data_IF_276944596576
#
_entry.id   IF_276944596576
#
_cell.length_a   1.000
_cell.length_b   1.000
_cell.length_c   1.000
_cell.angle_alpha   90.00
_cell.angle_beta   90.00
_cell.angle_gamma   90.00
#
_symmetry.space_group_name_H-M   'P 1'
#
loop_
_entity.id
_entity.type
_entity.pdbx_description
1 polymer ?
#
# COMPACT_ATOMS: atom_id res chain seq x y z
N UNK A 1 40.79 -46.80 -6.34
CA UNK A 1 42.03 -45.55 -5.45
C UNK A 1 43.08 -45.80 -5.47
N UNK A 2 43.95 -45.78 -6.43
CA UNK A 2 45.70 -46.12 -6.47
C UNK A 2 46.17 -44.81 -7.30
N UNK A 3 47.07 -44.50 -7.38
CA UNK A 3 48.33 -43.81 -8.45
C UNK A 3 48.53 -44.47 -9.70
N UNK A 4 47.83 -45.32 -9.91
CA UNK A 4 48.63 -46.38 -11.03
C UNK A 4 47.80 -45.35 -12.57
N UNK A 5 48.47 -44.45 -13.00
CA UNK A 5 48.15 -44.07 -14.25
C UNK A 5 47.57 -44.70 -15.78
N UNK A 6 48.54 -46.21 -15.68
CA UNK A 6 47.72 -46.91 -17.04
C UNK A 6 46.44 -47.46 -16.65
N UNK A 7 46.25 -47.92 -15.52
CA UNK A 7 44.81 -48.27 -15.33
C UNK A 7 44.01 -46.98 -15.68
N UNK A 8 44.19 -45.86 -14.84
CA UNK A 8 43.36 -44.58 -15.19
C UNK A 8 43.12 -44.05 -17.00
N UNK A 9 44.49 -44.68 -17.47
CA UNK A 9 44.33 -43.85 -19.16
C UNK A 9 43.64 -45.25 -19.65
N UNK A 10 43.90 -46.97 -19.71
CA UNK A 10 42.96 -47.61 -20.35
C UNK A 10 41.69 -47.24 -19.89
N UNK A 11 41.05 -46.83 -18.56
CA UNK A 11 39.64 -46.44 -18.31
C UNK A 11 39.03 -45.40 -19.22
N UNK A 12 39.87 -44.41 -19.10
CA UNK A 12 39.46 -42.91 -20.37
C UNK A 12 39.35 -43.34 -21.39
N UNK A 13 40.23 -44.04 -22.36
CA UNK A 13 40.07 -44.88 -23.45
C UNK A 13 38.76 -45.28 -23.86
N UNK A 14 38.56 -46.36 -22.83
CA UNK A 14 37.40 -47.40 -22.55
C UNK A 14 36.17 -46.95 -22.59
N UNK A 15 36.23 -45.80 -22.24
CA UNK A 15 34.95 -44.61 -22.35
C UNK A 15 34.81 -43.98 -23.15
N UNK A 16 35.78 -43.46 -23.71
CA UNK A 16 35.96 -42.80 -25.31
C UNK A 16 35.57 -43.41 -26.33
N UNK A 17 35.69 -44.78 -26.42
CA UNK A 17 35.62 -45.73 -27.22
C UNK A 17 34.13 -46.36 -27.24
N UNK A 18 33.30 -46.37 -26.18
CA UNK A 18 32.28 -46.53 -25.42
C UNK A 18 30.79 -45.20 -26.38
N UNK A 19 32.05 -43.95 -26.02
CA UNK A 19 30.99 -42.84 -26.60
C UNK A 19 31.31 -42.85 -28.18
N UNK A 20 32.42 -43.04 -29.08
CA UNK A 20 31.96 -43.00 -30.15
C UNK A 20 31.61 -43.77 -31.20
N UNK A 21 31.06 -45.42 -30.40
CA UNK A 21 30.69 -46.72 -30.84
C UNK A 21 28.86 -46.03 -31.03
N UNK A 22 28.65 -45.27 -29.59
CA UNK A 22 26.92 -44.91 -29.27
C UNK A 22 26.34 -44.60 -29.71
N UNK A 23 26.75 -43.48 -30.91
CA UNK A 23 25.52 -42.14 -31.44
C UNK A 23 26.25 -41.52 -32.19
N UNK A 24 25.44 -41.11 -33.56
CA UNK A 24 25.37 -40.12 -34.66
C UNK A 24 25.62 -38.68 -33.87
N UNK A 25 25.53 -38.40 -32.73
CA UNK A 25 25.53 -36.68 -32.31
C UNK A 25 26.52 -36.47 -31.24
N UNK A 26 27.13 -35.17 -30.92
CA UNK A 26 28.04 -35.22 -29.98
C UNK A 26 27.51 -35.27 -28.68
N UNK A 27 28.02 -35.71 -28.12
CA UNK A 27 27.46 -36.44 -26.70
C UNK A 27 27.65 -35.05 -25.77
N UNK A 28 26.73 -35.05 -24.95
CA UNK A 28 26.77 -34.12 -23.80
C UNK A 28 27.03 -34.28 -22.73
N UNK A 29 27.71 -33.59 -22.01
CA UNK A 29 28.60 -33.65 -20.95
C UNK A 29 28.22 -34.28 -19.81
N UNK A 30 26.54 -34.59 -19.80
CA UNK A 30 26.26 -35.69 -18.56
C UNK A 30 26.58 -36.89 -19.21
N UNK A 31 26.15 -37.23 -20.48
CA UNK A 31 26.35 -38.44 -21.10
C UNK A 31 27.65 -39.25 -20.76
N UNK A 32 28.58 -38.30 -21.00
CA UNK A 32 30.04 -38.09 -20.94
C UNK A 32 30.12 -38.82 -19.24
N UNK A 33 29.56 -37.60 -18.43
CA UNK A 33 30.02 -38.57 -17.03
C UNK A 33 29.08 -39.67 -16.52
N UNK A 34 28.21 -40.28 -17.38
CA UNK A 34 27.53 -40.92 -16.73
C UNK A 34 28.12 -42.41 -17.14
N UNK A 35 28.89 -42.01 -18.07
CA UNK A 35 29.67 -43.13 -18.89
C UNK A 35 30.73 -43.67 -18.13
N UNK A 36 31.33 -42.24 -17.32
CA UNK A 36 32.83 -42.86 -16.64
C UNK A 36 31.94 -43.24 -15.76
N UNK A 37 31.15 -43.09 -14.98
CA UNK A 37 30.46 -43.61 -13.87
C UNK A 37 30.58 -45.12 -13.73
N UNK A 38 30.09 -45.26 -15.11
CA UNK A 38 29.21 -46.93 -15.05
C UNK A 38 30.48 -47.20 -15.56
N UNK A 39 31.64 -47.05 -16.19
CA UNK A 39 33.14 -47.23 -16.17
C UNK A 39 34.18 -47.53 -14.92
N UNK A 40 33.73 -46.73 -14.06
CA UNK A 40 34.37 -46.99 -12.74
C UNK A 40 33.91 -48.14 -12.06
N UNK A 41 32.94 -47.85 -11.84
CA UNK A 41 31.61 -49.19 -11.16
C UNK A 41 31.81 -50.51 -11.87
N UNK A 42 31.75 -50.78 -13.47
CA UNK A 42 31.81 -52.30 -13.76
C UNK A 42 33.36 -52.44 -13.22
N UNK A 43 34.81 -51.81 -13.74
CA UNK A 43 35.82 -52.07 -13.72
C UNK A 43 36.19 -52.19 -11.78
N UNK A 44 34.88 -52.12 -11.33
CA UNK A 44 35.69 -52.68 -8.94
C UNK A 44 35.63 -51.60 -9.06
N UNK A 45 35.96 -50.29 -9.42
CA UNK A 45 36.34 -49.21 -8.70
C UNK A 45 35.38 -48.18 -8.08
N UNK A 46 34.71 -48.87 -7.60
CA UNK A 46 33.62 -48.73 -6.26
C UNK A 46 33.61 -47.23 -5.66
N UNK A 47 34.92 -47.39 -4.94
CA UNK A 47 35.40 -46.39 -4.13
C UNK A 47 36.19 -45.34 -5.15
N UNK A 48 36.20 -45.10 -6.34
CA UNK A 48 36.67 -43.63 -7.75
C UNK A 48 35.24 -43.61 -7.64
N UNK A 49 34.22 -44.57 -8.00
CA UNK A 49 33.25 -43.69 -8.54
C UNK A 49 32.34 -42.97 -7.50
N UNK A 50 32.28 -43.09 -6.62
CA UNK A 50 31.44 -42.21 -5.56
C UNK A 50 32.18 -40.90 -5.15
N UNK A 51 33.59 -40.76 -5.56
CA UNK A 51 34.07 -39.65 -4.95
C UNK A 51 34.08 -38.80 -6.15
N UNK A 52 33.75 -39.17 -7.93
CA UNK A 52 33.59 -38.99 -8.59
C UNK A 52 31.86 -38.46 -8.73
N UNK A 53 31.71 -39.37 -8.39
CA UNK A 53 30.03 -38.66 -8.11
C UNK A 53 29.85 -37.13 -7.24
N UNK A 54 30.64 -37.72 -6.23
CA UNK A 54 30.37 -36.72 -5.33
C UNK A 54 30.96 -35.29 -6.01
N UNK A 55 31.88 -35.30 -6.77
CA UNK A 55 32.78 -34.42 -7.19
C UNK A 55 31.90 -33.50 -8.23
N UNK A 56 31.02 -34.18 -9.28
CA UNK A 56 30.05 -34.26 -10.28
C UNK A 56 29.02 -33.55 -9.39
N UNK A 57 28.82 -33.46 -8.22
CA UNK A 57 27.50 -33.12 -7.28
C UNK A 57 28.04 -31.48 -6.89
N UNK A 58 29.70 -31.55 -6.67
CA UNK A 58 29.66 -30.22 -5.96
C UNK A 58 29.97 -29.29 -7.00
N UNK A 59 30.69 -29.79 -8.41
CA UNK A 59 31.02 -29.01 -9.53
C UNK A 59 29.46 -28.60 -10.04
N UNK A 60 28.50 -29.44 -10.29
CA UNK A 60 27.03 -28.82 -10.68
C UNK A 60 26.80 -27.89 -9.73
N UNK A 61 26.67 -27.77 -8.54
CA UNK A 61 26.47 -27.06 -7.35
C UNK A 61 27.23 -25.66 -7.40
N UNK A 62 28.59 -25.46 -7.84
CA UNK A 62 29.34 -24.48 -8.31
C UNK A 62 28.73 -23.98 -9.35
N UNK A 63 28.56 -24.28 -10.11
CA UNK A 63 27.97 -24.08 -11.38
C UNK A 63 26.69 -22.82 -11.44
N UNK A 64 25.70 -23.78 -10.49
CA UNK A 64 24.32 -23.09 -10.14
C UNK A 64 24.60 -21.68 -9.18
N UNK A 65 25.40 -22.25 -8.36
CA UNK A 65 25.92 -21.20 -7.44
C UNK A 65 26.35 -19.67 -8.38
N UNK A 66 26.91 -20.30 -9.25
CA UNK A 66 27.58 -19.04 -10.45
C UNK A 66 26.49 -18.45 -11.16
N UNK A 67 26.12 -18.71 -11.24
CA UNK A 67 24.67 -18.03 -12.22
C UNK A 67 24.28 -16.52 -12.17
N UNK A 68 24.26 -16.08 -12.71
CA UNK A 68 24.03 -14.38 -12.49
C UNK A 68 23.07 -14.27 -11.30
N UNK A 69 21.69 -14.63 -11.54
CA UNK A 69 20.90 -14.24 -10.32
C UNK A 69 21.39 -15.09 -9.25
N UNK A 70 21.96 -16.03 -9.19
CA UNK A 70 22.64 -16.13 -7.81
C UNK A 70 23.32 -15.67 -7.17
N UNK A 71 24.63 -15.12 -7.99
CA UNK A 71 25.53 -14.12 -7.51
C UNK A 71 24.81 -13.17 -7.04
N UNK A 72 23.51 -11.99 -7.74
CA UNK A 72 22.94 -10.95 -7.36
C UNK A 72 22.08 -10.74 -5.69
N UNK A 73 21.77 -12.12 -5.96
CA UNK A 73 21.36 -12.59 -4.53
C UNK A 73 22.12 -12.65 -2.92
N UNK A 74 23.27 -13.24 -3.58
CA UNK A 74 24.41 -13.00 -2.88
C UNK A 74 25.03 -11.65 -2.38
N UNK A 75 25.22 -11.08 -3.39
CA UNK A 75 25.59 -9.24 -3.45
C UNK A 75 24.23 -8.95 -2.34
N UNK A 76 22.81 -9.06 -2.99
CA UNK A 76 22.07 -8.42 -1.58
C UNK A 76 21.61 -8.86 -0.37
N UNK A 77 22.22 -10.33 0.06
CA UNK A 77 21.66 -11.30 1.03
C UNK A 77 22.91 -10.40 2.30
N UNK A 78 24.42 -10.29 1.51
CA UNK A 78 25.73 -10.64 2.18
C UNK A 78 26.45 -9.02 2.33
N UNK A 79 26.30 -7.99 1.19
CA UNK A 79 26.56 -6.91 1.06
C UNK A 79 25.95 -6.12 1.40
N UNK A 80 26.65 -4.91 2.16
CA UNK A 80 26.02 -3.57 2.75
C UNK A 80 25.46 -2.57 1.38
N UNK A 81 24.25 -1.62 2.29
CA UNK A 81 23.71 -0.71 1.66
C UNK A 81 24.88 0.13 0.38
N UNK A 82 25.83 0.65 1.40
CA UNK A 82 27.16 1.52 0.98
C UNK A 82 27.13 0.69 -0.19
N UNK A 83 27.80 -0.68 -0.50
CA UNK A 83 28.59 -0.95 -1.32
C UNK A 83 27.68 -1.62 -2.35
N UNK A 84 26.34 -1.75 -2.53
CA UNK A 84 25.54 -2.29 -3.32
C UNK A 84 24.55 -1.21 -3.75
N UNK A 85 24.38 -0.94 -4.95
CA UNK A 85 23.57 0.30 -5.65
C UNK A 85 22.19 -0.27 -6.11
N UNK A 86 22.08 -1.61 -5.86
CA UNK A 86 20.88 -1.95 -5.98
C UNK A 86 19.88 -2.17 -5.42
N UNK A 87 20.08 -1.99 -3.51
CA UNK A 87 19.45 -1.62 -2.46
C UNK A 87 19.42 -0.52 -2.21
N UNK A 88 19.81 0.71 -2.92
CA UNK A 88 19.13 2.11 -2.91
C UNK A 88 18.46 2.44 -4.22
N UNK A 89 18.27 1.79 -5.37
CA UNK A 89 17.04 2.31 -5.99
C UNK A 89 16.02 2.70 -5.90
N UNK A 90 15.33 2.47 -4.89
CA UNK A 90 14.15 2.80 -4.68
C UNK A 90 13.70 3.85 -3.28
N UNK A 91 14.24 5.18 -3.14
CA UNK A 91 14.18 6.18 -2.19
C UNK A 91 13.23 5.63 -0.81
N UNK A 92 11.86 4.89 -2.04
CA UNK A 92 10.68 4.54 -0.65
C UNK A 92 11.03 3.30 0.16
N UNK A 93 11.92 2.21 -0.30
CA UNK A 93 12.17 1.40 -0.27
C UNK A 93 13.67 1.18 0.75
N UNK A 94 13.52 0.68 2.22
CA UNK A 94 14.43 0.18 2.75
C UNK A 94 15.09 -1.23 2.40
N UNK A 95 15.72 -1.66 1.63
CA UNK A 95 16.79 -2.55 0.94
C UNK A 95 17.59 -3.02 1.95
N UNK A 96 17.64 -2.78 3.67
CA UNK A 96 18.57 -3.46 4.91
C UNK A 96 17.45 -4.22 5.36
N UNK A 97 16.13 -4.01 5.37
CA UNK A 97 15.17 -5.01 5.99
C UNK A 97 14.90 -5.99 5.41
N UNK A 98 15.00 -7.13 6.22
CA UNK A 98 14.41 -8.68 5.88
C UNK A 98 13.29 -8.81 4.45
N UNK A 99 12.01 -7.68 5.06
CA UNK A 99 11.23 -7.80 3.81
C UNK A 99 11.88 -7.08 2.64
N UNK A 100 12.06 -5.72 2.98
CA UNK A 100 12.74 -5.07 1.83
C UNK A 100 13.91 -5.81 0.72
N UNK A 101 14.84 -6.97 1.56
CA UNK A 101 15.69 -8.45 0.57
C UNK A 101 14.68 -9.33 0.39
N UNK A 102 13.50 -9.30 0.70
CA UNK A 102 12.75 -10.23 0.18
C UNK A 102 12.05 -9.87 -0.88
N UNK A 103 11.69 -8.70 -0.84
CA UNK A 103 11.16 -7.88 -1.62
C UNK A 103 12.47 -7.75 -3.45
N UNK A 104 13.22 -7.78 -2.89
CA UNK A 104 14.15 -7.70 -4.01
C UNK A 104 14.33 -8.67 -4.72
N UNK A 105 14.66 -10.17 -4.12
CA UNK A 105 14.91 -10.77 -5.20
C UNK A 105 13.30 -11.11 -5.50
N UNK A 106 12.34 -10.67 -5.23
CA UNK A 106 11.00 -10.76 -5.91
C UNK A 106 11.41 -10.43 -7.61
N UNK A 107 11.90 -9.33 -6.96
CA UNK A 107 12.01 -7.99 -8.30
C UNK A 107 13.49 -8.80 -9.45
N UNK A 108 14.62 -8.96 -8.76
CA UNK A 108 15.44 -9.61 -9.46
C UNK A 108 15.11 -11.00 -10.17
N UNK A 109 14.40 -11.34 -9.54
CA UNK A 109 14.07 -13.10 -10.28
C UNK A 109 12.87 -12.55 -11.40
N UNK A 110 12.08 -11.67 -11.22
CA UNK A 110 10.92 -11.39 -12.21
C UNK A 110 11.62 -10.83 -12.91
N UNK A 111 12.31 -9.87 -13.10
CA UNK A 111 13.30 -8.77 -14.07
C UNK A 111 13.82 -9.92 -15.02
N UNK A 112 14.49 -11.02 -14.49
CA UNK A 112 15.42 -12.54 -15.06
C UNK A 112 14.12 -13.07 -15.98
N UNK A 113 13.15 -13.25 -15.01
CA UNK A 113 11.97 -14.54 -15.99
C UNK A 113 11.44 -13.54 -17.00
N UNK A 114 10.88 -12.11 -16.64
CA UNK A 114 10.09 -11.68 -17.49
C UNK A 114 11.11 -11.39 -19.10
N UNK A 115 12.66 -11.12 -18.44
CA UNK A 115 13.78 -11.06 -20.23
C UNK A 115 14.09 -12.61 -20.73
N UNK A 116 13.47 -13.45 -19.95
CA UNK A 116 13.78 -15.01 -20.81
C UNK A 116 12.48 -15.37 -21.44
N UNK A 117 11.41 -15.18 -20.68
CA UNK A 117 10.33 -15.98 -21.33
C UNK A 117 9.45 -15.40 -21.33
N UNK A 118 9.02 -14.07 -21.48
CA UNK A 118 7.67 -13.15 -21.54
C UNK A 118 8.00 -11.98 -22.85
N UNK A 119 9.41 -11.14 -22.61
CA UNK A 119 9.64 -10.52 -23.37
C UNK A 119 10.20 -11.17 -24.87
N UNK A 120 10.08 -10.65 -26.25
CA UNK A 120 10.32 -10.29 -27.29
C UNK A 120 11.79 -10.59 -26.74
N UNK A 121 12.77 -11.32 -27.87
CA UNK A 121 14.62 -10.86 -27.66
C UNK A 121 15.27 -9.73 -28.02
N UNK A 122 14.12 -9.11 -29.23
CA UNK A 122 14.52 -7.67 -29.84
C UNK A 122 14.33 -7.17 -28.89
N UNK A 123 13.09 -6.48 -27.97
CA UNK A 123 13.05 -5.76 -26.79
C UNK A 123 13.77 -5.98 -25.87
N UNK A 124 13.96 -7.29 -25.22
CA UNK A 124 14.95 -7.75 -24.53
C UNK A 124 16.53 -7.40 -24.33
N UNK A 125 16.68 -6.91 -25.53
CA UNK A 125 18.33 -6.67 -25.91
C UNK A 125 18.23 -4.76 -25.72
N UNK A 126 17.25 -4.60 -27.11
CA UNK A 126 17.01 -3.22 -26.97
C UNK A 126 17.10 -2.52 -25.16
N UNK A 127 16.19 -2.97 -24.24
CA UNK A 127 16.38 -2.62 -23.00
C UNK A 127 17.58 -2.86 -22.13
N UNK A 128 18.84 -3.65 -22.45
CA UNK A 128 19.89 -3.85 -21.94
C UNK A 128 21.14 -2.78 -22.67
N UNK A 129 20.95 -2.60 -24.24
CA UNK A 129 21.40 -1.76 -24.51
C UNK A 129 21.41 -0.45 -24.49
N UNK A 130 19.94 -0.16 -23.58
CA UNK A 130 19.60 1.30 -23.10
C UNK A 130 19.25 1.83 -24.43
N UNK A 131 18.91 1.45 -25.63
CA UNK A 131 17.91 1.86 -26.53
C UNK A 131 16.72 2.09 -26.32
N UNK A 132 16.54 1.84 -25.09
CA UNK A 132 14.88 1.38 -25.21
C UNK A 132 14.85 1.56 -23.00
N UNK A 133 14.06 1.83 -22.35
CA UNK A 133 13.49 1.45 -21.03
C UNK A 133 12.30 1.38 -20.66
N UNK A 134 11.75 -0.08 -20.41
CA UNK A 134 10.82 -0.94 -19.67
C UNK A 134 10.69 -0.51 -18.43
N UNK A 135 9.92 0.10 -18.08
CA UNK A 135 9.55 0.54 -16.72
C UNK A 135 8.73 -0.26 -15.54
N UNK A 136 9.15 -0.61 -14.23
CA UNK A 136 8.58 -1.64 -13.65
C UNK A 136 8.65 -3.08 -14.42
N UNK A 137 9.85 -3.58 -14.92
CA UNK A 137 9.92 -4.62 -15.36
C UNK A 137 9.81 -5.77 -14.81
N UNK A 138 10.15 -5.76 -13.22
CA UNK A 138 9.92 -6.58 -12.08
C UNK A 138 8.16 -6.90 -12.01
N UNK A 139 7.40 -5.83 -12.69
CA UNK A 139 5.87 -6.11 -12.22
C UNK A 139 5.34 -6.15 -13.30
N UNK A 140 5.82 -6.29 -14.80
CA UNK A 140 5.66 -6.06 -15.64
C UNK A 140 3.70 -7.21 -15.79
N UNK A 141 4.29 -8.33 -15.47
CA UNK A 141 3.50 -9.84 -15.34
C UNK A 141 2.10 -9.78 -14.39
N UNK A 142 2.07 -8.84 -13.45
CA UNK A 142 1.91 -9.12 -11.94
C UNK A 142 0.64 -8.03 -12.02
N UNK A 143 0.99 -7.27 -12.43
CA UNK A 143 0.00 -6.38 -12.02
C UNK A 143 -0.33 -4.79 -13.04
N UNK A 144 -0.93 -4.08 -12.35
CA UNK A 144 -1.11 -2.62 -13.44
C UNK A 144 -0.20 -1.30 -12.58
N UNK A 145 0.00 -0.07 -13.26
CA UNK A 145 0.34 0.86 -13.05
C UNK A 145 -0.02 1.55 -11.67
N UNK A 146 -0.71 2.68 -11.93
CA UNK A 146 -0.99 3.63 -10.99
C UNK A 146 -3.12 3.16 -11.32
N UNK A 147 -3.17 4.45 -10.59
CA UNK A 147 -4.75 4.03 -9.89
C UNK A 147 -5.58 5.78 -9.24
N UNK A 148 -6.53 6.43 -9.65
CA UNK A 148 -7.15 7.11 -9.24
C UNK A 148 -8.32 6.66 -7.98
N UNK A 149 -8.41 6.63 -7.20
CA UNK A 149 -9.61 6.05 -5.99
C UNK A 149 -10.75 7.15 -5.88
N UNK A 150 -11.61 7.10 -6.89
CA UNK A 150 -12.68 8.18 -6.34
C UNK A 150 -13.45 7.06 -4.61
N UNK A 151 -12.85 8.03 -3.97
CA UNK A 151 -13.28 7.57 -2.93
C UNK A 151 -15.00 7.79 -2.64
N UNK A 152 -15.49 8.87 -3.15
CA UNK A 152 -17.07 9.31 -3.24
C UNK A 152 -17.70 7.78 -3.59
N UNK A 153 -17.20 6.99 -4.38
CA UNK A 153 -17.99 5.92 -5.20
C UNK A 153 -18.05 4.95 -3.94
N UNK A 154 -16.16 4.62 -3.53
CA UNK A 154 -15.80 3.43 -2.76
C UNK A 154 -16.34 3.57 -1.44
N UNK A 155 -16.62 4.62 -0.37
CA UNK A 155 -16.78 5.01 0.50
C UNK A 155 -18.87 4.39 0.59
N UNK A 156 -19.35 5.02 0.08
CA UNK A 156 -20.73 4.66 -0.50
C UNK A 156 -21.27 2.96 -0.46
N UNK A 157 -22.17 2.30 0.75
CA UNK A 157 -22.05 1.21 0.93
C UNK A 157 -20.84 0.50 1.64
N UNK A 158 -20.13 0.82 2.06
CA UNK A 158 -18.77 0.82 2.14
C UNK A 158 -17.91 -0.47 0.57
N UNK A 159 -16.35 -1.01 1.20
CA UNK A 159 -15.46 -1.83 0.68
C UNK A 159 -14.92 -2.84 1.24
N UNK A 160 -14.64 -3.86 0.44
CA UNK A 160 -13.66 -5.12 0.97
C UNK A 160 -11.98 -5.02 0.55
N UNK A 161 -11.68 -5.21 0.96
CA UNK A 161 -9.94 -5.07 1.04
C UNK A 161 -9.21 -6.35 1.29
N UNK A 162 -10.00 -7.78 0.56
CA UNK A 162 -9.92 -9.12 0.91
C UNK A 162 -9.70 -9.58 2.16
N UNK A 163 -9.89 -9.18 3.53
CA UNK A 163 -10.32 -9.81 4.49
C UNK A 163 -10.62 -9.21 5.49
N UNK A 164 -12.26 -8.67 4.70
CA UNK A 164 -13.69 -8.32 5.45
C UNK A 164 -13.89 -7.17 4.36
N UNK A 165 -15.12 -6.86 4.68
CA UNK A 165 -16.23 -5.82 4.44
C UNK A 165 -16.26 -4.73 5.56
N UNK A 166 -15.71 -3.73 5.01
CA UNK A 166 -16.11 -2.21 6.20
C UNK A 166 -17.39 -1.20 5.33
N UNK A 167 -17.58 -0.95 6.55
CA UNK A 167 -18.85 0.09 6.52
C UNK A 167 -18.81 0.99 5.81
N UNK A 168 -19.80 2.29 5.49
CA UNK A 168 -19.78 3.53 5.38
C UNK A 168 -19.52 3.97 6.50
N UNK A 169 -18.35 5.13 6.31
CA UNK A 169 -17.94 5.58 7.48
C UNK A 169 -18.72 6.55 8.15
N UNK A 170 -18.76 6.91 9.11
CA UNK A 170 -20.11 7.98 9.34
C UNK A 170 -19.83 9.67 10.56
N UNK A 171 -18.31 9.34 9.99
CA UNK A 171 -17.77 10.88 10.97
C UNK A 171 -16.12 10.73 10.11
N UNK A 172 -15.53 12.62 9.99
CA UNK A 172 -14.28 12.58 9.20
C UNK A 172 -12.99 11.69 9.73
N UNK A 173 -13.17 11.14 10.74
CA UNK A 173 -11.80 10.67 11.59
C UNK A 173 -11.97 8.83 10.08
N UNK A 174 -13.37 8.15 10.33
CA UNK A 174 -13.42 7.19 10.13
C UNK A 174 -12.67 7.74 7.80
N UNK A 175 -12.97 8.69 7.66
CA UNK A 175 -13.40 8.80 6.34
C UNK A 175 -11.92 8.87 5.70
N UNK A 176 -10.82 9.36 7.30
CA UNK A 176 -9.54 9.40 6.45
C UNK A 176 -8.50 8.41 6.72
N UNK A 177 -9.35 7.46 8.00
CA UNK A 177 -8.70 5.93 8.08
C UNK A 177 -8.75 5.07 6.80
N UNK A 178 -10.01 5.39 7.05
CA UNK A 178 -10.43 4.53 5.44
C UNK A 178 -10.00 4.55 3.80
N UNK A 179 -9.66 6.74 3.98
CA UNK A 179 -8.90 7.00 2.79
C UNK A 179 -7.19 6.13 3.04
N UNK A 180 -7.00 6.13 3.87
CA UNK A 180 -5.14 5.53 4.06
C UNK A 180 -5.41 3.91 3.72
N UNK A 181 -6.51 3.57 4.53
CA UNK A 181 -6.86 1.86 3.83
C UNK A 181 -7.08 1.66 2.40
N UNK A 182 -7.73 2.27 1.83
CA UNK A 182 -7.79 2.54 0.23
C UNK A 182 -6.58 2.36 -0.53
N UNK A 183 -6.01 3.75 -0.56
CA UNK A 183 -4.52 3.88 -0.75
C UNK A 183 -3.54 2.55 -0.56
N UNK A 184 -3.37 1.76 0.63
CA UNK A 184 -2.38 1.29 1.30
C UNK A 184 -2.64 -0.17 0.57
N UNK A 185 -3.88 -0.61 0.61
CA UNK A 185 -4.56 -1.77 -0.09
C UNK A 185 -4.46 -1.84 -1.82
N UNK A 186 -4.22 -0.87 -2.27
CA UNK A 186 -3.97 -0.73 -3.85
C UNK A 186 -2.89 -0.55 -4.05
N UNK A 187 -1.83 -0.12 -3.49
CA UNK A 187 -0.42 -0.20 -3.34
C UNK A 187 0.41 -1.60 -3.38
N UNK A 188 -0.38 -2.03 -2.12
CA UNK A 188 -0.17 -3.68 -2.30
C UNK A 188 -0.30 -4.56 -3.78
N UNK A 189 -1.46 -3.95 -4.25
CA UNK A 189 -2.22 -4.88 -5.57
C UNK A 189 -0.99 -3.88 -6.55
N UNK A 190 -0.90 -2.67 -6.85
CA UNK A 190 -0.80 -2.11 -7.98
C UNK A 190 0.83 -1.55 -7.61
N UNK A 191 2.27 -1.26 -8.79
CA UNK A 191 2.86 -1.04 -8.56
C UNK A 191 3.40 0.47 -8.74
N UNK A 192 2.52 1.17 -9.16
CA UNK A 192 2.71 2.57 -9.32
C UNK A 192 1.96 3.61 -8.28
N UNK A 193 1.83 5.10 -8.92
CA UNK A 193 1.34 5.97 -7.36
C UNK A 193 -0.29 5.80 -7.43
N UNK A 194 -1.04 6.09 -6.32
CA UNK A 194 -2.29 6.19 -5.89
C UNK A 194 -2.51 7.59 -5.45
N UNK A 195 -3.92 8.29 -5.86
CA UNK A 195 -4.51 9.35 -5.46
C UNK A 195 -5.20 9.01 -5.83
N UNK A 196 -6.20 10.18 -4.75
CA UNK A 196 -7.64 10.65 -4.48
C UNK A 196 -7.73 11.84 -5.27
N UNK A 197 -8.66 11.87 -6.46
CA UNK A 197 -8.86 12.89 -7.31
C UNK A 197 -9.39 13.91 -7.02
N UNK A 198 -10.51 13.38 -5.67
CA UNK A 198 -11.52 14.55 -5.43
C UNK A 198 -11.62 14.95 -4.12
N UNK A 199 -10.37 14.90 -3.60
CA UNK A 199 -10.30 14.78 -1.84
C UNK A 199 -11.00 15.63 -1.25
N UNK A 200 -11.26 16.83 -1.48
CA UNK A 200 -12.23 17.80 -0.93
C UNK A 200 -13.62 17.47 -1.57
N UNK A 201 -14.21 16.91 -2.35
CA UNK A 201 -15.53 16.40 -2.07
C UNK A 201 -15.75 14.95 -1.91
N UNK A 202 -14.84 14.14 -1.52
CA UNK A 202 -14.67 13.05 -0.56
C UNK A 202 -14.63 13.05 0.57
N UNK A 203 -13.69 13.93 1.32
CA UNK A 203 -13.91 14.16 2.86
C UNK A 203 -15.06 14.94 3.25
N UNK A 204 -15.52 16.19 2.70
CA UNK A 204 -16.98 16.89 2.68
C UNK A 204 -18.06 16.10 3.60
N UNK A 205 -18.63 15.14 3.02
CA UNK A 205 -19.41 14.42 3.40
C UNK A 205 -19.40 13.44 4.97
N UNK A 206 -17.96 13.43 5.62
CA UNK A 206 -17.36 13.07 6.52
C UNK A 206 -17.17 14.41 8.04
N UNK A 207 -16.88 15.59 7.06
CA UNK A 207 -17.40 16.68 7.88
C UNK A 207 -18.35 17.06 8.23
N UNK A 208 -19.84 16.88 7.42
CA UNK A 208 -20.67 17.40 7.25
C UNK A 208 -21.21 16.20 8.41
N UNK A 209 -21.24 14.91 8.17
CA UNK A 209 -21.76 13.58 9.61
C UNK A 209 -21.38 14.15 10.75
N UNK A 210 -20.19 14.29 10.92
CA UNK A 210 -19.23 14.76 11.96
C UNK A 210 -19.70 16.10 12.97
N UNK A 211 -20.34 17.36 12.10
CA UNK A 211 -21.04 18.38 12.73
C UNK A 211 -22.20 18.14 12.83
N UNK A 212 -23.46 17.10 11.88
CA UNK A 212 -24.45 16.87 12.39
C UNK A 212 -24.61 15.97 13.82
N UNK A 213 -23.47 15.43 13.76
CA UNK A 213 -23.51 14.37 15.47
C UNK A 213 -23.07 15.58 16.51
N UNK A 214 -22.00 16.63 16.18
CA UNK A 214 -22.11 17.26 17.53
C UNK A 214 -22.93 18.25 17.28
N UNK A 215 -23.27 18.72 16.54
CA UNK A 215 -24.67 19.52 16.80
C UNK A 215 -25.78 18.65 17.84
N UNK A 216 -26.04 18.35 17.45
CA UNK A 216 -27.11 17.52 18.84
C UNK A 216 -26.93 17.01 19.81
N UNK A 217 -25.48 16.80 20.30
CA UNK A 217 -24.63 16.72 21.34
C UNK A 217 -25.11 17.54 22.11
N UNK A 218 -24.39 19.19 21.13
CA UNK A 218 -24.43 20.45 22.00
C UNK A 218 -25.86 20.88 22.18
N UNK A 219 -27.02 20.63 21.12
CA UNK A 219 -28.27 20.83 21.26
C UNK A 219 -28.71 20.51 22.70
N UNK A 220 -28.50 18.99 23.13
CA UNK A 220 -28.87 18.40 24.11
C UNK A 220 -28.34 19.03 25.73
N UNK A 221 -26.74 19.47 25.51
CA UNK A 221 -26.29 20.01 26.54
C UNK A 221 -26.76 21.27 26.83
N UNK A 222 -27.38 21.83 25.81
CA UNK A 222 -28.03 23.47 25.77
C UNK A 222 -29.05 23.39 25.78
N UNK A 223 -30.06 22.29 25.60
CA UNK A 223 -31.37 22.40 26.19
C UNK A 223 -31.13 22.32 28.03
N UNK A 224 -30.66 21.15 28.13
CA UNK A 224 -30.59 21.02 29.63
C UNK A 224 -29.58 22.30 30.38
N UNK A 225 -28.67 23.40 30.19
CA UNK A 225 -27.79 23.88 30.84
C UNK A 225 -28.72 25.44 30.37
N UNK A 226 -29.10 25.82 29.66
CA UNK A 226 -29.40 26.86 29.20
C UNK A 226 -31.63 27.48 29.16
N UNK A 227 -31.97 25.87 28.72
CA UNK A 227 -33.15 25.64 28.66
C UNK A 227 -34.13 24.76 29.68
N UNK A 228 -33.22 24.74 31.01
CA UNK A 228 -33.72 24.11 32.35
C UNK A 228 -34.75 22.82 31.37
N UNK A 229 -34.73 21.96 30.40
CA UNK A 229 -35.31 21.04 29.61
C UNK A 229 -34.75 19.37 30.07
N UNK A 230 -36.10 19.10 30.47
CA UNK A 230 -35.65 17.74 31.43
C UNK A 230 -35.79 16.84 29.94
N UNK A 231 -34.96 15.72 30.18
CA UNK A 231 -34.70 14.52 29.33
C UNK A 231 -34.13 15.16 27.99
N UNK A 232 -33.69 16.19 27.99
CA UNK A 232 -32.89 17.06 26.92
C UNK A 232 -32.16 16.09 25.48
N UNK A 233 -31.48 14.81 26.22
CA UNK A 233 -31.06 14.07 25.24
C UNK A 233 -32.12 13.52 24.43
N UNK A 234 -33.34 12.88 24.80
CA UNK A 234 -34.68 12.60 23.97
C UNK A 234 -35.35 13.61 23.41
N UNK A 235 -35.24 14.52 23.94
CA UNK A 235 -35.85 15.93 23.02
C UNK A 235 -35.50 16.09 21.91
N UNK A 236 -33.89 16.07 22.03
CA UNK A 236 -32.95 16.25 21.17
C UNK A 236 -32.76 15.39 19.92
N UNK A 237 -33.23 14.57 20.38
CA UNK A 237 -33.34 12.82 19.64
C UNK A 237 -34.62 13.42 18.49
N UNK A 238 -35.48 13.14 19.60
CA UNK A 238 -37.01 13.54 18.38
C UNK A 238 -37.09 14.64 17.48
N UNK A 239 -36.20 15.89 17.68
CA UNK A 239 -36.28 16.96 16.69
C UNK A 239 -35.65 16.59 15.57
N UNK A 240 -34.42 15.74 15.89
CA UNK A 240 -33.58 15.34 15.06
C UNK A 240 -34.56 14.65 14.14
N UNK A 241 -35.29 13.63 14.55
CA UNK A 241 -35.69 12.22 14.14
C UNK A 241 -36.98 12.96 13.11
N UNK A 242 -37.84 14.18 13.81
CA UNK A 242 -39.02 14.81 13.41
C UNK A 242 -38.23 15.69 12.05
N UNK A 243 -37.38 16.49 12.24
CA UNK A 243 -37.12 17.22 10.91
C UNK A 243 -36.56 16.58 10.14
N UNK A 244 -35.75 15.30 10.30
CA UNK A 244 -34.86 14.62 8.95
C UNK A 244 -36.19 13.66 8.68
N UNK A 245 -37.36 13.79 8.73
CA UNK A 245 -38.58 12.35 8.58
C UNK A 245 -39.41 13.24 7.79
N UNK A 246 -39.99 14.27 8.60
CA UNK A 246 -40.97 16.02 7.52
C UNK A 246 -39.93 16.57 6.73
N UNK A 247 -39.04 17.21 6.45
CA UNK A 247 -38.04 18.32 6.17
C UNK A 247 -36.96 17.49 4.87
N UNK A 248 -36.20 16.35 5.57
CA UNK A 248 -35.09 15.69 4.96
C UNK A 248 -34.23 16.43 5.26
N UNK A 249 -33.84 17.03 6.15
CA UNK A 249 -32.86 18.32 6.55
C UNK A 249 -31.86 17.44 7.51
N UNK A 250 -30.84 18.03 7.55
CA UNK A 250 -29.81 17.73 8.45
C UNK A 250 -29.07 19.15 8.90
N UNK A 251 -28.53 19.60 10.12
CA UNK A 251 -27.81 20.33 10.23
C UNK A 251 -26.17 19.90 9.40
N UNK A 252 -25.91 21.23 8.29
CA UNK A 252 -24.28 21.45 8.05
C UNK A 252 -23.53 22.90 8.19
N UNK A 253 -22.61 23.08 8.05
CA UNK A 253 -21.54 24.19 7.91
C UNK A 253 -22.82 25.17 7.05
N UNK A 254 -23.20 24.64 6.27
CA UNK A 254 -23.38 25.24 4.90
C UNK A 254 -25.43 25.82 5.09
N UNK A 255 -25.80 25.35 5.58
CA UNK A 255 -27.09 25.01 5.64
C UNK A 255 -28.11 25.47 7.02
N UNK A 256 -26.90 26.45 7.92
CA UNK A 256 -27.79 26.76 8.87
C UNK A 256 -28.98 27.53 9.34
N UNK A 257 -29.11 28.50 8.47
CA UNK A 257 -29.99 29.25 8.72
C UNK A 257 -31.51 28.43 8.11
N UNK A 258 -31.42 27.68 7.64
CA UNK A 258 -32.62 27.05 6.74
C UNK A 258 -33.08 25.94 8.08
N UNK A 259 -31.99 25.29 8.34
CA UNK A 259 -31.83 24.35 9.69
C UNK A 259 -32.29 24.66 10.77
N UNK A 260 -31.82 25.75 11.35
CA UNK A 260 -32.08 26.87 12.25
C UNK A 260 -34.04 27.12 12.56
N UNK A 261 -33.97 27.92 11.27
CA UNK A 261 -35.60 28.38 11.27
C UNK A 261 -36.73 27.11 11.59
N UNK A 262 -36.64 25.94 11.32
CA UNK A 262 -37.49 24.94 11.30
C UNK A 262 -37.25 24.62 13.06
N UNK A 263 -35.94 24.28 13.10
CA UNK A 263 -35.68 23.58 14.40
C UNK A 263 -35.94 24.51 16.02
N UNK A 264 -36.06 25.91 15.75
CA UNK A 264 -36.45 26.87 16.57
C UNK A 264 -37.97 26.70 16.64
N UNK A 265 -38.84 26.65 15.55
CA UNK A 265 -40.37 26.16 15.50
C UNK A 265 -40.52 25.24 16.58
N UNK A 266 -39.86 24.09 16.70
CA UNK A 266 -39.83 23.04 17.87
C UNK A 266 -39.53 23.20 18.80
N UNK A 267 -38.18 23.79 19.01
CA UNK A 267 -37.74 24.69 20.21
C UNK A 267 -38.38 25.58 21.00
N UNK A 268 -39.32 26.39 20.20
CA UNK A 268 -40.37 27.26 21.15
C UNK A 268 -41.39 26.25 21.66
N UNK A 269 -41.58 25.19 21.04
CA UNK A 269 -43.18 24.34 22.00
C UNK A 269 -42.51 23.25 23.33
N UNK A 270 -40.78 23.10 23.48
CA UNK A 270 -40.56 22.82 24.61
C UNK A 270 -39.12 23.70 25.79
N UNK A 271 -38.92 24.65 25.19
CA UNK A 271 -37.88 25.52 26.39
C UNK A 271 -38.81 26.52 26.68
N UNK A 272 -39.47 26.70 28.17
CA UNK A 272 -39.91 27.97 28.58
C UNK A 272 -39.86 28.91 28.99
N UNK A 273 -38.53 29.24 28.44
CA UNK A 273 -37.83 30.49 27.90
C UNK A 273 -37.66 30.71 26.48
N UNK A 274 -38.84 31.56 26.36
CA UNK A 274 -38.46 31.69 24.52
C UNK A 274 -37.19 32.42 23.88
N UNK A 275 -36.55 33.54 24.97
CA UNK A 275 -35.42 33.99 24.43
C UNK A 275 -34.22 33.41 25.14
N UNK A 276 -34.23 32.15 25.27
CA UNK A 276 -33.00 31.23 25.45
C UNK A 276 -32.91 30.18 24.25
N UNK A 277 -34.11 30.52 23.38
CA UNK A 277 -34.05 29.16 21.98
C UNK A 277 -32.91 29.86 21.13
N UNK A 278 -32.85 31.31 20.85
CA UNK A 278 -31.52 31.73 20.22
C UNK A 278 -30.14 31.48 20.76
N UNK A 279 -30.08 31.52 21.98
CA UNK A 279 -28.89 31.47 22.86
C UNK A 279 -28.62 29.77 22.66
N UNK A 280 -29.52 29.27 22.95
CA UNK A 280 -29.38 27.32 22.57
C UNK A 280 -28.67 27.43 21.17
N UNK A 281 -29.37 27.38 20.02
CA UNK A 281 -29.02 27.38 18.68
C UNK A 281 -27.60 27.29 18.32
N UNK A 282 -27.61 29.18 18.89
CA UNK A 282 -25.97 29.71 18.80
C UNK A 282 -24.69 28.78 19.40
N UNK A 283 -25.17 28.05 20.63
CA UNK A 283 -24.03 27.54 21.59
C UNK A 283 -23.74 26.64 20.85
N UNK A 284 -25.04 25.70 20.09
CA UNK A 284 -25.17 24.57 19.90
C UNK A 284 -24.19 24.05 18.15
N UNK A 285 -24.31 25.66 17.25
CA UNK A 285 -23.92 26.04 16.37
C UNK A 285 -21.97 26.24 16.69
N UNK A 286 -21.53 27.03 17.33
CA UNK A 286 -20.22 27.58 17.42
C UNK A 286 -19.66 26.39 18.01
N UNK A 287 -20.37 25.73 19.21
CA UNK A 287 -19.52 24.55 19.46
C UNK A 287 -19.61 23.62 18.83
N UNK A 288 -20.14 22.72 18.19
CA UNK A 288 -19.96 22.21 17.23
C UNK A 288 -19.24 22.41 15.66
N UNK A 289 -19.48 23.49 15.35
CA UNK A 289 -18.20 24.02 14.31
C UNK A 289 -16.84 24.21 15.15
N UNK A 290 -16.47 24.69 16.62
CA UNK A 290 -15.17 24.55 16.84
C UNK A 290 -14.76 22.81 16.73
N UNK A 291 -15.70 22.20 17.67
CA UNK A 291 -15.35 20.89 18.02
C UNK A 291 -14.62 19.88 16.49
N UNK A 292 -15.80 20.62 15.43
CA UNK A 292 -15.31 19.64 14.18
C UNK A 292 -14.62 19.92 13.36
N UNK A 293 -13.93 21.32 13.43
CA UNK A 293 -12.61 21.84 13.25
C UNK A 293 -11.55 21.11 13.90
N UNK A 294 -11.68 20.96 14.91
CA UNK A 294 -10.68 20.53 15.48
C UNK A 294 -10.49 18.60 14.90
N UNK A 295 -11.65 17.95 15.11
CA UNK A 295 -11.40 16.51 14.58
C UNK A 295 -10.97 16.63 13.00
N UNK A 296 -11.83 17.75 12.26
CA UNK A 296 -11.12 17.38 11.06
C UNK A 296 -9.52 17.66 10.91
N UNK A 297 -9.08 18.65 11.92
CA UNK A 297 -7.62 18.66 11.92
C UNK A 297 -6.83 17.42 12.70
N UNK A 298 -7.45 16.68 13.53
CA UNK A 298 -6.84 15.50 14.20
C UNK A 298 -6.78 14.17 13.10
N UNK A 299 -7.90 14.10 12.27
CA UNK A 299 -8.09 13.21 11.43
C UNK A 299 -7.09 13.45 10.07
N UNK A 300 -6.87 14.66 9.68
CA UNK A 300 -5.68 15.04 8.54
C UNK A 300 -4.62 14.98 9.03
N UNK A 301 -4.15 15.19 10.41
CA UNK A 301 -3.14 14.75 11.13
C UNK A 301 -2.63 13.39 10.78
N UNK A 302 -3.56 12.63 11.63
CA UNK A 302 -3.55 11.13 11.25
C UNK A 302 -3.64 10.55 10.05
N UNK A 303 -4.20 10.96 8.96
CA UNK A 303 -3.97 11.05 7.37
C UNK A 303 -2.43 11.18 6.90
N UNK A 304 -1.93 11.78 7.40
CA UNK A 304 -0.68 12.69 6.97
C UNK A 304 0.47 11.49 7.86
N UNK A 305 0.37 11.42 8.97
CA UNK A 305 1.13 10.56 9.63
C UNK A 305 1.23 9.18 9.18
N UNK A 306 -0.04 8.66 8.71
CA UNK A 306 -0.50 7.29 8.39
C UNK A 306 0.49 6.99 6.77
N UNK A 307 0.09 7.92 6.35
CA UNK A 307 0.95 8.07 4.58
C UNK A 307 2.18 8.03 5.07
N UNK A 308 3.07 8.38 5.77
CA UNK A 308 4.55 8.60 5.97
C UNK A 308 5.48 7.61 6.92
N UNK A 309 4.24 6.60 7.66
CA UNK A 309 4.50 5.35 8.23
C UNK A 309 4.18 4.18 8.29
N UNK A 310 2.56 3.76 7.59
CA UNK A 310 2.16 2.89 7.10
C UNK A 310 3.42 2.34 6.14
N UNK A 311 3.76 0.66 6.32
CA UNK A 311 4.25 0.17 5.24
C UNK A 311 3.35 -0.15 4.33
N UNK A 312 3.15 -0.75 3.43
CA UNK A 312 2.95 -1.36 2.16
C UNK A 312 4.16 -2.07 1.47
N UNK A 313 3.64 -3.56 0.24
CA UNK A 313 4.85 -4.32 0.11
C UNK A 313 5.53 -4.89 1.15
N UNK A 314 4.80 -6.13 1.51
CA UNK A 314 5.00 -6.84 3.21
C UNK A 314 5.80 -5.89 3.67
N UNK A 315 5.84 -4.37 4.22
CA UNK A 315 6.64 -3.72 5.38
C UNK A 315 7.76 -2.67 5.03
N UNK A 316 7.98 -2.80 2.99
CA UNK A 316 9.46 -2.58 2.82
C UNK A 316 9.38 -1.42 2.38
N UNK A 317 7.95 -0.51 2.09
CA UNK A 317 7.47 1.02 1.27
C UNK A 317 6.35 1.84 2.20
N UNK A 318 6.61 2.86 2.39
CA UNK A 318 5.53 3.77 1.96
C UNK A 318 4.60 4.00 1.10
N UNK A 319 3.14 4.07 0.76
CA UNK A 319 2.31 4.36 -0.15
C UNK A 319 3.01 5.55 -0.73
N UNK A 320 3.24 5.32 -2.37
CA UNK A 320 3.04 6.42 -3.16
C UNK A 320 1.95 7.29 -3.03
N UNK A 321 1.32 8.31 -2.91
CA UNK A 321 0.44 9.21 -2.81
C UNK A 321 0.04 10.35 -3.33
N UNK A 322 -0.91 10.43 -3.82
CA UNK A 322 -1.10 11.82 -4.23
C UNK A 322 -2.71 12.49 -3.55
N UNK A 323 -3.09 13.43 -3.15
CA UNK A 323 -4.20 13.95 -3.03
C UNK A 323 -4.44 15.42 -3.83
N UNK A 324 -5.57 15.28 -4.52
CA UNK A 324 -6.43 16.40 -5.67
C UNK A 324 -7.71 17.04 -4.84
N UNK A 325 -7.26 18.27 -4.87
CA UNK A 325 -8.25 19.30 -4.10
C UNK A 325 -8.74 20.68 -4.76
N UNK A 326 -9.14 21.56 -4.66
CA UNK A 326 -9.55 22.78 -5.00
C UNK A 326 -10.78 23.00 -5.89
N UNK A 327 -11.44 22.51 -6.11
CA UNK A 327 -12.81 22.90 -6.78
C UNK A 327 -13.82 22.81 -6.21
N UNK A 328 -13.85 22.38 -4.70
CA UNK A 328 -15.17 21.98 -4.01
C UNK A 328 -15.20 23.42 -3.13
N UNK A 329 -16.48 24.51 -3.28
CA UNK A 329 -16.46 25.68 -2.73
C UNK A 329 -17.38 25.42 -1.25
N UNK A 330 -17.91 24.12 -0.81
CA UNK A 330 -18.64 23.56 0.19
C UNK A 330 -17.99 24.51 1.20
N UNK A 331 -18.45 24.77 2.31
CA UNK A 331 -17.75 24.96 3.96
C UNK A 331 -17.59 24.00 4.02
N UNK A 332 -17.83 22.43 4.04
CA UNK A 332 -16.81 21.22 4.45
C UNK A 332 -15.90 20.95 3.88
N UNK A 333 -15.89 21.16 2.44
CA UNK A 333 -14.51 20.80 1.88
C UNK A 333 -13.57 21.59 1.89
N UNK A 334 -13.93 23.04 2.43
CA UNK A 334 -13.42 23.83 2.72
C UNK A 334 -12.31 23.71 3.58
N UNK A 335 -13.52 23.18 5.26
CA UNK A 335 -12.62 23.07 5.99
C UNK A 335 -11.66 21.56 6.07
N UNK A 336 -11.94 20.55 5.15
CA UNK A 336 -11.45 19.48 4.77
C UNK A 336 -10.03 20.07 4.48
N UNK A 337 -9.83 21.36 3.59
CA UNK A 337 -8.79 21.30 2.73
C UNK A 337 -7.84 22.35 3.57
N UNK A 338 -8.37 23.02 4.48
CA UNK A 338 -7.51 23.89 5.35
C UNK A 338 -6.83 22.90 6.43
N UNK A 339 -8.02 22.34 6.61
CA UNK A 339 -7.14 21.35 8.10
C UNK A 339 -6.39 20.06 7.43
N UNK A 340 -6.30 19.46 6.15
CA UNK A 340 -5.24 18.60 5.71
C UNK A 340 -3.97 19.48 5.28
N UNK A 341 -3.89 21.36 4.83
CA UNK A 341 -3.09 21.69 4.73
C UNK A 341 -2.34 22.70 5.78
N UNK A 342 -3.14 22.66 7.17
CA UNK A 342 -2.12 22.88 7.88
C UNK A 342 -1.64 21.74 8.85
N UNK A 343 -2.12 20.43 8.77
CA UNK A 343 -1.77 19.43 9.11
C UNK A 343 -0.16 19.13 8.47
N UNK A 344 -0.30 19.16 6.73
CA UNK A 344 1.24 19.16 6.46
C UNK A 344 2.15 20.69 6.61
N UNK A 345 1.79 21.16 7.21
CA UNK A 345 2.64 22.68 7.31
C UNK A 345 3.35 22.23 8.74
N UNK A 346 2.72 21.41 9.82
CA UNK A 346 2.43 21.28 11.38
C UNK A 346 4.00 20.41 11.07
N UNK A 347 4.24 19.49 10.02
CA UNK A 347 5.00 18.64 9.20
C UNK A 347 4.76 17.12 10.25
N UNK A 348 5.41 16.29 10.00
CA UNK A 348 5.51 15.08 11.09
C UNK A 348 6.47 15.00 12.25
N UNK A 349 6.51 14.24 13.33
CA UNK A 349 7.42 14.38 14.52
C UNK A 349 8.90 14.88 14.37
N UNK A 350 9.22 15.93 15.56
CA UNK A 350 10.73 16.29 14.93
C UNK A 350 10.53 17.69 13.63
N UNK A 351 9.43 18.51 13.50
CA UNK A 351 9.50 19.43 12.37
C UNK A 351 9.69 18.44 11.08
N UNK A 352 9.91 17.27 10.70
CA UNK A 352 10.45 16.52 9.23
C UNK A 352 9.08 17.12 8.37
N UNK A 353 9.69 17.45 7.32
CA UNK A 353 8.80 17.74 6.18
C UNK A 353 8.11 16.13 5.66
N UNK A 354 6.91 16.09 5.50
CA UNK A 354 6.09 14.82 5.02
C UNK A 354 6.94 14.76 3.65
N UNK A 355 7.45 13.69 2.78
CA UNK A 355 7.22 13.18 1.97
C UNK A 355 5.75 13.86 1.00
N UNK A 356 4.74 12.57 1.71
CA UNK A 356 3.14 11.94 1.37
C UNK A 356 2.11 12.37 2.06
N UNK A 357 0.95 13.18 1.79
CA UNK A 357 1.05 12.60 0.37
C UNK A 357 1.25 13.90 -0.61
N UNK A 358 1.75 13.87 -2.20
CA UNK A 358 1.96 14.73 -3.14
C UNK A 358 0.61 15.49 -3.00
N UNK A 359 0.55 16.86 -2.84
CA UNK A 359 -0.40 17.95 -3.05
C UNK A 359 -0.23 18.51 -4.62
N UNK A 360 -1.59 18.16 -5.11
CA UNK A 360 -2.45 18.99 -6.38
C UNK A 360 -3.49 19.58 -5.94
N UNK A 361 -3.32 21.13 -6.45
CA UNK A 361 -4.37 22.21 -6.35
C UNK A 361 -4.76 22.41 -7.45
#
# INVERSE_FOLDING_TARGET
GGSDYHTAESLAEQVAETLEHGKEKVPSVEEIQDTVEKALIDAGHARTARKFILYRAERTRIREKNTQLMKTYEGLTYQDSRDNNLKRENANINGDTAMGTMLRYGSEGAKRFNSLYVLKPEHSKAHNNGDIHIHDMDFLTLTTTCCQIDIRKLFRHGFATGHGHLREPQDIQSYAALACIAIQSNQNDQHGGQSIPNFDYGMAPGVAKTYARLYFQNLAKALELLGNVENAAKQAQSIRDSIRKEYHLRPTLGNAENYQTIEKQMLNRIVPEKSAVQRIQSFAAESAEKETDRNTYQAMEALIHNLNTMHSRAGAQVPFSSLNYGTDTSPEGRMAMKNVLLATDAGLGNGETPIFPIHIF
#
